data_IF_363742401554
#
_entry.id   IF_363742401554
#
_cell.length_a   1.000
_cell.length_b   1.000
_cell.length_c   1.000
_cell.angle_alpha   90.00
_cell.angle_beta   90.00
_cell.angle_gamma   90.00
#
_symmetry.space_group_name_H-M   'P 1'
#
loop_
_entity.id
_entity.type
_entity.pdbx_description
1 polymer ?
#
# COMPACT_ATOMS: atom_id res chain seq x y z
N UNK A 1 35.25 -37.33 21.92
CA UNK A 1 34.55 -36.48 22.07
C UNK A 1 34.32 -35.65 20.82
N UNK A 2 32.54 -36.32 19.88
CA UNK A 2 32.54 -35.84 18.71
C UNK A 2 32.23 -34.37 18.83
N UNK A 3 32.90 -33.82 17.65
CA UNK A 3 32.52 -32.41 17.83
C UNK A 3 31.45 -31.89 16.67
N UNK A 4 29.83 -31.63 17.41
CA UNK A 4 29.33 -31.54 16.67
C UNK A 4 28.61 -30.52 16.12
N UNK A 5 29.50 -28.98 16.85
CA UNK A 5 29.42 -27.98 15.73
C UNK A 5 28.95 -27.81 14.40
N UNK A 6 30.22 -28.62 13.67
CA UNK A 6 29.96 -28.74 12.14
C UNK A 6 28.51 -28.77 11.81
N UNK A 7 27.92 -30.11 12.61
CA UNK A 7 26.44 -30.68 12.20
C UNK A 7 25.23 -29.35 12.43
N UNK A 8 25.72 -28.90 13.78
CA UNK A 8 24.80 -27.38 13.71
C UNK A 8 24.61 -26.66 12.82
N UNK A 9 26.16 -26.14 12.33
CA UNK A 9 26.47 -25.08 11.52
C UNK A 9 25.66 -25.34 9.93
N UNK A 10 25.57 -26.40 9.68
CA UNK A 10 24.84 -26.79 8.56
C UNK A 10 23.50 -26.98 8.77
N UNK A 11 23.26 -27.64 9.97
CA UNK A 11 21.37 -27.16 10.40
C UNK A 11 20.64 -26.03 10.27
N UNK A 12 21.47 -25.50 10.87
CA UNK A 12 21.29 -23.61 10.75
C UNK A 12 21.22 -22.91 9.56
N UNK A 13 22.53 -23.17 8.63
CA UNK A 13 22.39 -23.13 7.12
C UNK A 13 21.06 -23.41 6.49
N UNK A 14 20.82 -24.93 6.48
CA UNK A 14 19.11 -25.21 5.97
C UNK A 14 18.23 -24.60 6.38
N UNK A 15 17.82 -24.48 8.01
CA UNK A 15 17.30 -23.82 8.31
C UNK A 15 17.00 -22.15 7.97
N UNK A 16 18.05 -21.49 7.62
CA UNK A 16 17.86 -20.24 7.05
C UNK A 16 17.47 -20.61 5.76
N UNK A 17 17.68 -21.11 5.30
CA UNK A 17 17.89 -21.39 3.32
C UNK A 17 15.70 -21.78 3.66
N UNK A 18 15.52 -22.65 3.88
CA UNK A 18 14.31 -22.97 4.31
C UNK A 18 13.09 -21.69 4.74
N UNK A 19 13.44 -20.97 5.38
CA UNK A 19 12.69 -20.14 6.00
C UNK A 19 12.82 -19.13 4.91
N UNK A 20 13.69 -18.54 4.11
CA UNK A 20 14.12 -17.74 2.93
C UNK A 20 13.40 -18.10 1.58
N UNK A 21 13.11 -19.63 1.61
CA UNK A 21 12.08 -20.90 0.96
C UNK A 21 10.73 -20.22 0.85
N UNK A 22 9.97 -20.34 2.12
CA UNK A 22 9.25 -19.75 2.59
C UNK A 22 8.23 -18.45 2.57
N UNK A 23 9.45 -17.96 2.67
CA UNK A 23 8.98 -16.31 2.71
C UNK A 23 8.73 -16.40 0.79
N UNK A 24 9.33 -16.97 0.09
CA UNK A 24 9.09 -16.87 -0.87
C UNK A 24 7.95 -17.50 -1.54
N UNK A 25 7.41 -18.80 -0.92
CA UNK A 25 6.42 -19.50 -0.77
C UNK A 25 4.69 -18.99 -1.04
N UNK A 26 4.65 -17.81 -1.90
CA UNK A 26 3.50 -17.11 -2.67
C UNK A 26 1.95 -18.16 -1.28
N UNK A 27 2.04 -18.08 -0.37
CA UNK A 27 0.87 -18.54 0.32
C UNK A 27 -0.64 -18.00 0.03
N UNK A 28 -0.70 -17.48 -0.95
CA UNK A 28 -2.31 -16.67 -1.34
C UNK A 28 -3.05 -15.60 -0.21
N UNK A 29 -1.80 -15.43 0.71
CA UNK A 29 -2.04 -14.52 1.52
C UNK A 29 -1.14 -13.28 1.15
N UNK A 30 -2.14 -12.31 0.99
CA UNK A 30 -1.63 -10.61 1.12
C UNK A 30 -0.53 -10.44 2.12
N UNK A 31 0.88 -10.24 2.13
CA UNK A 31 1.45 -10.05 2.96
C UNK A 31 2.20 -8.47 2.68
N UNK A 32 2.72 -7.55 3.63
CA UNK A 32 3.29 -6.34 2.96
C UNK A 32 4.94 -6.64 2.55
N UNK A 33 5.79 -7.66 2.69
CA UNK A 33 7.18 -7.93 2.15
C UNK A 33 6.49 -8.05 0.60
N UNK A 34 5.66 -8.22 0.22
CA UNK A 34 5.36 -8.80 -1.57
C UNK A 34 5.69 -7.22 -2.61
N UNK A 35 5.30 -6.12 -1.57
CA UNK A 35 5.68 -5.14 -1.85
C UNK A 35 7.23 -4.69 -1.97
N UNK A 36 8.20 -5.00 -0.87
CA UNK A 36 9.06 -4.65 -1.02
C UNK A 36 10.15 -4.52 -2.38
N UNK A 37 10.27 -5.18 -2.80
CA UNK A 37 10.77 -5.13 -4.35
C UNK A 37 10.26 -3.60 -5.51
N UNK A 38 8.94 -3.48 -5.29
CA UNK A 38 8.34 -2.48 -5.81
C UNK A 38 9.68 -0.94 -5.97
N UNK A 39 9.83 -0.40 -6.97
CA UNK A 39 10.06 0.92 -6.95
C UNK A 39 9.33 2.14 -7.72
N UNK A 40 9.11 2.86 -7.05
CA UNK A 40 8.28 4.10 -7.76
C UNK A 40 9.17 5.29 -7.45
N UNK A 41 8.59 5.92 -8.51
CA UNK A 41 9.11 7.16 -9.23
C UNK A 41 8.38 8.14 -8.26
N UNK A 42 9.02 9.04 -7.55
CA UNK A 42 8.80 9.74 -6.52
C UNK A 42 9.58 10.83 -7.14
N UNK A 43 8.92 12.49 -6.89
CA UNK A 43 9.61 13.68 -7.27
C UNK A 43 11.17 13.33 -8.44
N UNK A 44 10.74 12.82 -9.03
CA UNK A 44 11.78 12.36 -10.30
C UNK A 44 12.87 11.41 -9.95
N UNK A 45 12.71 10.66 -8.59
CA UNK A 45 14.06 9.83 -8.67
C UNK A 45 13.23 8.42 -8.49
N UNK A 46 13.68 7.54 -8.46
CA UNK A 46 13.47 5.64 -7.95
C UNK A 46 13.77 5.28 -6.64
N UNK A 47 12.48 5.09 -6.09
CA UNK A 47 12.69 5.03 -4.54
C UNK A 47 11.71 3.87 -4.10
N UNK A 48 12.07 3.23 -3.50
CA UNK A 48 11.40 1.39 -3.21
C UNK A 48 10.21 2.54 -2.31
N UNK A 49 9.08 1.69 -2.50
CA UNK A 49 8.03 1.90 -2.01
C UNK A 49 7.34 2.14 -0.36
N UNK A 50 8.53 0.78 -0.15
CA UNK A 50 8.29 1.31 1.98
C UNK A 50 9.21 2.44 2.25
N UNK A 51 9.66 3.81 1.18
CA UNK A 51 10.25 5.15 1.69
C UNK A 51 8.92 5.98 1.16
N UNK A 52 8.19 5.77 0.78
CA UNK A 52 7.25 6.83 0.09
C UNK A 52 5.84 6.38 0.53
N UNK A 53 5.57 5.09 0.94
CA UNK A 53 4.46 4.83 1.68
C UNK A 53 4.47 3.68 2.93
N UNK A 54 3.26 3.80 3.46
CA UNK A 54 3.63 2.60 4.55
C UNK A 54 2.50 1.38 3.81
N UNK A 55 2.94 0.38 3.98
CA UNK A 55 1.73 -0.83 3.73
C UNK A 55 1.58 -1.52 4.81
N UNK A 56 0.31 -2.01 4.45
CA UNK A 56 -0.18 -3.23 5.74
C UNK A 56 -1.07 -3.65 5.11
N UNK A 57 -1.57 -4.91 5.59
CA UNK A 57 -2.55 -6.26 5.26
C UNK A 57 -3.68 -6.17 6.33
N UNK A 58 -4.86 -5.66 5.87
CA UNK A 58 -6.22 -5.46 6.92
C UNK A 58 -7.06 -7.02 6.64
N UNK A 59 -6.33 -7.49 5.51
CA UNK A 59 -7.73 -8.48 5.13
C UNK A 59 -6.81 -9.67 4.07
N UNK A 60 -6.67 -11.34 3.72
CA UNK A 60 -6.14 -11.84 3.63
C UNK A 60 -5.90 -11.83 2.24
N UNK A 61 -6.74 -11.30 1.16
CA UNK A 61 -6.14 -10.71 -0.14
C UNK A 61 -6.33 -9.48 -0.49
N UNK A 62 -5.94 -8.71 0.36
CA UNK A 62 -6.12 -7.11 0.07
C UNK A 62 -4.74 -6.68 0.84
N UNK A 63 -4.13 -5.25 0.28
CA UNK A 63 -3.11 -4.67 1.34
C UNK A 63 -3.65 -3.14 0.64
N UNK A 64 -3.55 -2.92 1.78
CA UNK A 64 -3.67 -1.33 2.03
C UNK A 64 -2.46 -0.30 2.16
N UNK A 65 -2.31 0.35 0.93
CA UNK A 65 -1.01 1.14 0.73
C UNK A 65 -1.31 2.99 0.92
N UNK A 66 -0.87 3.19 2.26
CA UNK A 66 -1.08 4.76 2.47
C UNK A 66 -0.09 5.33 2.26
N UNK A 67 0.08 6.03 0.97
CA UNK A 67 0.81 6.87 0.75
C UNK A 67 1.57 8.28 1.86
N UNK A 68 2.86 8.81 2.18
CA UNK A 68 2.86 9.56 3.01
C UNK A 68 2.61 11.08 1.99
N UNK A 69 2.78 11.16 0.72
CA UNK A 69 2.06 12.52 0.10
C UNK A 69 0.93 11.82 -1.24
N UNK A 70 -0.11 12.12 -0.87
CA UNK A 70 -0.74 12.09 -1.48
C UNK A 70 -0.54 12.67 -3.41
N UNK A 71 0.06 12.99 -3.66
CA UNK A 71 0.18 13.95 -4.88
C UNK A 71 1.58 12.39 -5.38
N UNK A 72 1.40 11.34 -5.04
CA UNK A 72 2.44 10.39 -5.29
C UNK A 72 1.63 8.96 -5.41
N UNK A 73 0.10 9.04 -5.65
CA UNK A 73 -0.85 7.83 -5.42
C UNK A 73 -0.51 7.56 -6.90
N UNK A 74 -0.51 8.59 -8.43
CA UNK A 74 -0.67 7.92 -9.27
C UNK A 74 0.76 7.16 -9.70
N UNK A 75 1.56 7.80 -9.19
CA UNK A 75 3.32 7.46 -9.53
C UNK A 75 2.68 6.05 -8.66
N UNK A 76 2.40 5.04 -7.55
CA UNK A 76 2.65 4.31 -6.62
C UNK A 76 1.53 3.55 -7.48
N UNK A 77 0.42 4.25 -8.12
CA UNK A 77 -0.36 3.15 -8.74
C UNK A 77 0.49 2.66 -10.14
N UNK A 78 0.72 3.27 -10.68
CA UNK A 78 1.61 2.56 -12.07
C UNK A 78 2.81 1.80 -11.94
N UNK A 79 3.59 2.07 -10.70
CA UNK A 79 4.90 1.04 -10.23
C UNK A 79 4.18 -0.16 -9.74
N UNK A 80 3.29 -0.22 -9.19
CA UNK A 80 2.34 -1.48 -8.61
C UNK A 80 1.88 -2.33 -9.88
N UNK A 81 1.02 -1.41 -10.54
CA UNK A 81 0.44 -2.38 -11.90
C UNK A 81 1.75 -2.86 -12.86
N UNK A 82 2.59 -2.11 -13.09
CA UNK A 82 3.83 -2.61 -14.12
C UNK A 82 4.65 -3.79 -13.28
N UNK A 83 4.50 -3.84 -12.02
CA UNK A 83 4.66 -5.01 -10.92
C UNK A 83 4.16 -6.30 -11.04
N UNK A 84 3.87 -7.03 -12.53
CA UNK A 84 2.62 -7.81 -13.29
C UNK A 84 3.20 -9.26 -12.48
N UNK A 85 4.15 -9.50 -11.78
CA UNK A 85 4.84 -10.52 -11.34
C UNK A 85 3.90 -11.09 -9.42
N UNK A 86 3.15 -10.03 -9.44
CA UNK A 86 2.37 -10.22 -8.06
C UNK A 86 0.78 -10.13 -8.49
N UNK A 87 0.28 -9.55 -9.65
CA UNK A 87 -1.23 -9.93 -9.60
C UNK A 87 -2.29 -9.11 -9.62
N UNK A 88 -1.60 -7.79 -8.55
CA UNK A 88 -2.57 -7.22 -7.96
C UNK A 88 -3.16 -5.79 -8.74
N UNK A 89 -4.41 -5.58 -8.14
CA UNK A 89 -5.21 -4.75 -9.17
C UNK A 89 -5.23 -3.47 -8.38
N UNK A 90 -4.30 -2.33 -7.88
CA UNK A 90 -4.86 -1.28 -7.07
C UNK A 90 -5.90 -0.61 -7.77
N UNK A 91 -6.70 -0.79 -6.60
CA UNK A 91 -8.20 0.08 -6.59
C UNK A 91 -8.25 1.28 -6.02
N UNK A 92 -7.64 2.66 -6.54
CA UNK A 92 -7.70 3.73 -5.52
C UNK A 92 -9.33 4.15 -4.88
N UNK A 93 -9.29 3.53 -3.42
CA UNK A 93 -10.48 4.25 -2.79
C UNK A 93 -10.27 5.75 -2.70
N UNK A 94 -10.83 6.54 -3.68
CA UNK A 94 -10.98 8.05 -3.36
C UNK A 94 -11.81 8.88 -2.50
N UNK A 95 -11.02 7.88 -1.15
CA UNK A 95 -12.00 8.30 0.71
C UNK A 95 -11.05 9.65 0.41
N UNK A 96 -11.67 10.74 -0.02
CA UNK A 96 -11.59 12.29 0.92
C UNK A 96 -12.01 13.22 0.06
N UNK A 97 -12.82 13.31 -0.78
CA UNK A 97 -13.11 14.62 -2.19
C UNK A 97 -14.83 14.10 -2.09
N UNK A 98 -15.40 14.01 -0.90
CA UNK A 98 -16.81 14.33 -1.12
C UNK A 98 -16.73 15.98 -0.53
N UNK A 99 -16.50 16.57 -1.16
CA UNK A 99 -16.83 18.25 -1.37
C UNK A 99 -18.32 18.00 -1.86
N UNK A 100 -19.00 17.37 -1.43
CA UNK A 100 -20.64 17.96 -1.64
C UNK A 100 -19.94 19.36 -1.62
N UNK A 101 -20.85 19.99 -2.28
CA UNK A 101 -20.89 21.53 -2.71
C UNK A 101 -21.99 21.71 -1.67
N UNK A 102 -21.38 22.27 -0.63
CA UNK A 102 -22.37 23.61 0.08
C UNK A 102 -22.61 24.32 -0.71
N UNK A 103 -23.93 24.07 -1.78
CA UNK A 103 -24.47 25.17 -2.26
C UNK A 103 -25.18 26.32 -1.53
N UNK A 104 -24.10 27.41 -1.40
CA UNK A 104 -24.00 28.63 -0.70
C UNK A 104 -25.59 28.99 -1.44
N UNK A 105 -27.08 28.55 -1.46
CA UNK A 105 -27.95 29.54 -2.23
C UNK A 105 -28.52 30.71 -1.36
N UNK A 106 -27.42 31.83 -1.35
CA UNK A 106 -27.40 33.19 -0.98
C UNK A 106 -29.31 33.67 -1.06
N UNK A 107 -30.42 33.23 -0.51
CA UNK A 107 -31.67 34.04 -0.87
C UNK A 107 -31.63 34.66 0.83
N UNK A 108 -31.31 36.11 0.49
CA UNK A 108 -31.99 37.24 1.60
C UNK A 108 -33.16 36.98 1.42
N UNK A 109 -33.98 37.52 2.94
CA UNK A 109 -35.29 37.62 2.56
C UNK A 109 -35.75 38.83 2.41
N UNK A 110 -36.64 39.39 2.00
CA UNK A 110 -37.03 40.26 1.77
C UNK A 110 -39.03 40.56 2.41
N UNK A 111 -38.94 41.07 3.59
CA UNK A 111 -39.90 42.03 4.29
C UNK A 111 -40.64 41.77 4.11
N UNK A 112 -41.99 41.29 5.47
CA UNK A 112 -43.09 41.41 5.68
C UNK A 112 -44.14 43.12 5.82
N UNK A 113 -44.60 43.02 4.64
CA UNK A 113 -45.64 44.33 4.31
C UNK A 113 -47.13 44.17 4.75
N UNK A 114 -47.56 44.19 5.35
CA UNK A 114 -49.12 44.92 5.42
C UNK A 114 -49.81 45.67 4.18
N UNK A 115 -50.96 44.82 4.08
CA UNK A 115 -52.26 45.96 4.06
C UNK A 115 -53.29 45.50 2.75
N UNK A 116 -54.47 45.40 2.98
CA UNK A 116 -55.52 45.06 1.92
C UNK A 116 -56.57 44.18 2.11
#
# INVERSE_FOLDING_TARGET
>A
MFDTNPYEEKMNAAFSFFQDELKKVRTGRAHAGMLDGVMVEAYGSKMPLNQVANVTAPEAQMLLVTPFDPSNITAISSAIRDNQSLGFNPSDDGQSDSRSSSSFDGRAPPSIGKTG
#
